data_IF_467274378026
#
_entry.id   IF_467274378026
#
_cell.length_a   1.000
_cell.length_b   1.000
_cell.length_c   1.000
_cell.angle_alpha   90.00
_cell.angle_beta   90.00
_cell.angle_gamma   90.00
#
_symmetry.space_group_name_H-M   'P 1'
#
loop_
_entity.id
_entity.type
_entity.pdbx_description
1 polymer ?
#
# COMPACT_ATOMS: atom_id res chain seq x y z
N UNK A 1 14.88 5.42 -17.29
CA UNK A 1 14.62 4.85 -15.96
C UNK A 1 12.99 4.18 -16.07
N UNK A 2 13.64 2.97 -15.15
CA UNK A 2 11.54 2.18 -14.68
C UNK A 2 11.49 1.98 -13.74
N UNK A 3 10.22 2.24 -13.45
CA UNK A 3 9.53 1.85 -12.55
C UNK A 3 9.78 0.16 -11.57
N UNK A 4 9.57 0.13 -10.40
CA UNK A 4 9.58 -1.10 -9.85
C UNK A 4 8.61 -2.18 -10.95
N UNK A 5 9.28 -3.62 -10.64
CA UNK A 5 8.78 -4.59 -12.04
C UNK A 5 7.22 -4.73 -10.80
N UNK A 6 7.02 -4.77 -9.92
CA UNK A 6 5.32 -4.92 -8.74
C UNK A 6 4.73 -3.92 -9.31
N UNK A 7 5.15 -2.88 -9.91
CA UNK A 7 4.30 -1.26 -10.62
C UNK A 7 4.15 -2.08 -12.39
N UNK A 8 4.37 -2.85 -12.15
CA UNK A 8 3.87 -3.16 -14.03
C UNK A 8 2.37 -3.54 -13.90
N UNK A 9 1.81 -3.18 -15.00
CA UNK A 9 0.43 -3.47 -15.61
C UNK A 9 -0.06 -5.00 -14.82
N UNK A 10 0.75 -5.81 -15.16
CA UNK A 10 0.09 -7.00 -15.44
C UNK A 10 -0.27 -7.41 -13.60
N UNK A 11 0.51 -7.29 -13.13
CA UNK A 11 0.04 -7.62 -11.20
C UNK A 11 -0.78 -6.85 -11.02
N UNK A 12 -0.75 -5.36 -10.85
CA UNK A 12 -1.81 -4.33 -10.23
C UNK A 12 -2.61 -3.72 -11.40
N UNK A 13 -3.06 -4.10 -12.22
CA UNK A 13 -4.16 -3.96 -13.47
C UNK A 13 -5.53 -4.40 -13.00
N UNK A 14 -6.81 -3.85 -13.32
CA UNK A 14 -8.04 -4.07 -13.56
C UNK A 14 -8.27 -5.21 -14.06
N UNK A 15 -7.07 -6.09 -14.61
CA UNK A 15 -7.45 -7.23 -15.12
C UNK A 15 -7.16 -8.02 -14.76
N UNK A 16 -5.36 -8.16 -14.37
CA UNK A 16 -5.30 -9.04 -12.86
C UNK A 16 -6.47 -9.16 -11.55
N UNK A 17 -6.80 -8.23 -11.54
CA UNK A 17 -7.92 -8.12 -10.24
C UNK A 17 -9.14 -8.94 -10.61
N UNK A 18 -9.71 -8.76 -12.05
CA UNK A 18 -11.17 -9.07 -12.71
C UNK A 18 -10.74 -10.71 -12.82
N UNK A 19 -9.63 -11.05 -13.26
CA UNK A 19 -8.99 -12.47 -13.82
C UNK A 19 -9.09 -13.05 -12.36
N UNK A 20 -8.52 -13.28 -11.23
CA UNK A 20 -8.34 -13.31 -9.55
C UNK A 20 -9.82 -13.60 -8.94
N UNK A 21 -10.48 -12.42 -9.40
CA UNK A 21 -11.99 -12.62 -8.81
C UNK A 21 -12.82 -13.22 -8.99
N UNK A 22 -12.85 -13.80 -10.44
CA UNK A 22 -13.61 -14.42 -11.39
C UNK A 22 -14.09 -16.04 -10.61
N UNK A 23 -15.25 -16.03 -10.59
CA UNK A 23 -16.30 -17.63 -9.77
C UNK A 23 -15.08 -18.98 -10.89
N UNK A 24 -15.10 -18.79 -11.85
CA UNK A 24 -14.74 -19.92 -12.88
C UNK A 24 -13.35 -20.13 -12.79
N UNK A 25 -12.17 -18.91 -11.98
CA UNK A 25 -10.83 -18.93 -12.20
C UNK A 25 -10.13 -20.16 -11.50
N UNK A 26 -9.67 -21.18 -11.73
CA UNK A 26 -9.31 -22.27 -11.01
C UNK A 26 -8.47 -21.65 -9.34
N UNK A 27 -8.04 -20.94 -9.76
CA UNK A 27 -7.50 -19.72 -8.35
C UNK A 27 -8.24 -19.69 -7.74
N UNK A 28 -9.48 -19.20 -7.79
CA UNK A 28 -10.75 -18.99 -6.80
C UNK A 28 -11.23 -20.33 -6.56
N UNK A 29 -11.04 -21.38 -7.18
CA UNK A 29 -11.43 -22.60 -6.53
C UNK A 29 -10.58 -23.49 -6.12
N UNK A 30 -9.53 -23.17 -5.78
CA UNK A 30 -7.92 -23.95 -5.68
C UNK A 30 -7.43 -23.66 -4.08
N UNK A 31 -7.72 -22.15 -3.94
CA UNK A 31 -7.08 -21.18 -2.90
C UNK A 31 -8.36 -21.34 -2.24
N UNK A 32 -7.62 -21.11 -0.72
CA UNK A 32 -9.15 -21.38 0.55
C UNK A 32 -9.30 -19.75 0.10
N UNK A 33 -10.84 -19.37 0.24
CA UNK A 33 -11.24 -18.27 0.41
C UNK A 33 -10.70 -17.24 0.79
N UNK A 34 -10.73 -17.59 1.93
CA UNK A 34 -9.79 -16.34 2.29
C UNK A 34 -8.48 -15.74 2.13
N UNK A 35 -7.77 -16.77 1.55
CA UNK A 35 -6.66 -16.38 1.04
C UNK A 35 -6.22 -15.54 0.34
N UNK A 36 -7.35 -15.72 -0.53
CA UNK A 36 -8.14 -14.71 -1.85
C UNK A 36 -8.60 -13.16 -2.02
N UNK A 37 -9.10 -13.66 -0.43
CA UNK A 37 -9.99 -11.73 0.28
C UNK A 37 -8.83 -11.19 0.49
N UNK A 38 -8.15 -12.29 1.49
CA UNK A 38 -7.03 -11.21 2.31
C UNK A 38 -5.75 -10.82 1.27
N UNK A 39 -5.46 -11.51 -0.17
CA UNK A 39 -5.04 -11.07 -0.60
C UNK A 39 -4.72 -10.20 -1.66
N UNK A 40 -6.32 -9.87 -2.06
CA UNK A 40 -6.81 -9.04 -3.28
C UNK A 40 -6.66 -7.64 -2.73
N UNK A 41 -6.46 -7.46 -1.49
CA UNK A 41 -6.56 -6.41 -0.08
C UNK A 41 -5.36 -5.88 -0.89
N UNK A 42 -4.12 -7.05 -0.53
CA UNK A 42 -2.49 -6.70 -0.55
C UNK A 42 -2.49 -6.47 -1.75
N UNK A 43 -2.75 -7.09 -2.63
CA UNK A 43 -2.91 -6.38 -4.28
C UNK A 43 -3.24 -4.89 -4.73
N UNK A 44 -4.43 -4.81 -4.13
CA UNK A 44 -4.84 -3.20 -4.42
C UNK A 44 -4.23 -2.07 -3.63
N UNK A 45 -3.36 -2.69 -2.36
CA UNK A 45 -2.56 -1.91 -1.61
C UNK A 45 -1.15 -1.56 -2.32
N UNK A 46 -0.98 -2.64 -3.14
CA UNK A 46 0.51 -2.61 -3.59
C UNK A 46 0.21 -1.58 -4.87
N UNK A 47 -1.41 -1.79 -5.32
CA UNK A 47 -1.32 -0.89 -6.84
C UNK A 47 -1.43 0.67 -6.28
N UNK A 48 -2.43 1.15 -5.31
CA UNK A 48 -1.97 2.25 -4.29
C UNK A 48 -0.40 3.04 -4.32
N UNK A 49 0.15 1.92 -3.80
CA UNK A 49 1.50 2.23 -3.27
C UNK A 49 2.03 3.10 -4.91
N UNK A 50 1.76 2.01 -5.76
CA UNK A 50 2.62 1.89 -7.36
C UNK A 50 2.42 3.53 -8.20
N UNK A 51 0.73 3.73 -7.86
CA UNK A 51 0.48 4.97 -8.18
C UNK A 51 0.97 6.25 -7.81
N UNK A 52 1.03 6.58 -5.94
CA UNK A 52 1.92 7.20 -4.82
C UNK A 52 2.85 7.58 -5.31
N UNK A 53 3.59 6.35 -5.52
CA UNK A 53 5.02 6.50 -6.29
C UNK A 53 5.02 7.32 -7.66
N UNK A 54 4.50 7.03 -8.27
CA UNK A 54 4.51 7.41 -10.05
C UNK A 54 3.99 8.71 -9.43
N UNK A 55 3.29 9.52 -9.13
CA UNK A 55 2.62 10.42 -8.62
C UNK A 55 3.38 11.55 -7.83
N UNK A 56 4.25 11.09 -6.90
CA UNK A 56 5.42 11.79 -6.45
C UNK A 56 6.31 12.03 -6.91
N UNK A 57 7.14 11.02 -7.97
CA UNK A 57 8.19 11.59 -8.74
C UNK A 57 7.73 12.78 -9.80
N UNK A 58 6.49 11.95 -10.17
CA UNK A 58 5.81 13.34 -11.00
C UNK A 58 5.97 14.72 -10.77
N UNK A 59 5.07 14.84 -9.31
CA UNK A 59 5.21 16.04 -8.87
C UNK A 59 6.43 16.52 -8.35
N UNK A 60 7.40 16.19 -8.32
CA UNK A 60 8.64 16.25 -7.96
C UNK A 60 9.55 16.92 -8.89
N UNK A 61 9.20 16.21 -10.09
CA UNK A 61 10.12 16.47 -11.39
C UNK A 61 9.48 18.00 -12.05
N UNK A 62 7.85 18.35 -11.99
CA UNK A 62 6.96 19.53 -12.04
C UNK A 62 7.54 20.59 -11.73
N UNK A 63 7.39 20.17 -10.03
CA UNK A 63 8.33 21.44 -8.96
C UNK A 63 9.87 21.57 -9.34
N UNK A 64 10.62 20.61 -9.50
CA UNK A 64 12.09 21.25 -9.98
C UNK A 64 11.95 22.06 -11.44
N UNK A 65 11.02 21.60 -12.81
CA UNK A 65 11.02 22.50 -13.62
C UNK A 65 10.83 23.84 -13.40
N UNK A 66 9.50 24.12 -13.12
CA UNK A 66 8.94 25.11 -12.35
C UNK A 66 9.74 26.42 -11.00
N UNK A 67 10.14 25.72 -10.04
CA UNK A 67 10.57 26.07 -9.02
C UNK A 67 11.98 26.45 -9.21
N UNK A 68 12.28 25.79 -10.25
CA UNK A 68 14.36 25.55 -9.91
C UNK A 68 15.07 25.99 -11.30
N UNK A 69 14.41 25.27 -12.09
CA UNK A 69 14.95 25.39 -13.73
C UNK A 69 14.69 26.77 -14.06
N UNK A 70 13.69 27.06 -13.95
CA UNK A 70 13.78 28.83 -14.76
C UNK A 70 14.50 29.70 -13.20
N UNK A 71 15.12 30.70 -13.90
CA UNK A 71 16.33 32.06 -12.72
C UNK A 71 15.70 32.88 -13.66
N UNK A 72 15.71 34.06 -12.99
CA UNK A 72 15.86 35.56 -13.46
C UNK A 72 16.88 36.20 -13.91
N UNK A 73 17.65 35.16 -13.63
CA UNK A 73 19.55 35.54 -13.30
C UNK A 73 20.39 34.44 -14.13
N UNK A 74 21.00 34.72 -15.10
CA UNK A 74 21.82 34.48 -15.93
C UNK A 74 22.91 33.92 -14.82
N UNK A 75 23.09 32.42 -14.58
CA UNK A 75 24.06 31.60 -14.18
C UNK A 75 25.16 30.96 -14.60
N UNK A 76 26.45 30.40 -14.04
CA UNK A 76 27.20 30.01 -14.73
C UNK A 76 27.52 28.56 -14.75
N UNK A 77 27.51 28.38 -15.73
CA UNK A 77 27.12 26.29 -16.03
C UNK A 77 27.70 25.89 -14.80
N UNK A 78 28.97 26.10 -13.91
CA UNK A 78 29.44 25.42 -12.53
C UNK A 78 28.12 25.84 -11.78
N UNK A 79 27.84 26.55 -11.30
CA UNK A 79 26.57 27.36 -10.58
C UNK A 79 25.43 26.64 -10.80
N UNK A 80 25.32 26.35 -11.89
CA UNK A 80 24.01 25.38 -12.69
C UNK A 80 23.47 24.09 -12.12
N UNK A 81 24.83 23.57 -12.17
CA UNK A 81 25.19 22.22 -12.45
C UNK A 81 25.17 21.90 -10.64
N UNK A 82 25.87 22.64 -9.87
CA UNK A 82 26.01 22.38 -8.49
C UNK A 82 24.59 22.94 -8.09
N UNK A 83 23.97 23.74 -8.78
CA UNK A 83 22.51 23.83 -7.76
C UNK A 83 21.36 22.57 -8.52
N UNK A 84 21.60 21.95 -9.56
CA UNK A 84 20.71 21.13 -10.03
C UNK A 84 21.46 19.80 -9.10
N UNK A 85 22.23 19.45 -8.78
CA UNK A 85 22.85 18.05 -7.99
C UNK A 85 22.75 18.67 -6.44
N UNK A 86 22.68 19.89 -6.12
CA UNK A 86 22.19 19.70 -4.39
C UNK A 86 20.38 19.29 -4.44
N UNK A 87 19.36 19.96 -5.27
CA UNK A 87 18.22 19.80 -5.77
C UNK A 87 17.94 18.19 -5.87
N UNK A 88 18.19 17.54 -6.65
CA UNK A 88 18.71 16.53 -6.69
C UNK A 88 18.71 15.39 -5.61
N UNK A 89 19.71 15.76 -4.78
CA UNK A 89 19.72 15.17 -3.43
C UNK A 89 18.78 15.23 -2.57
N UNK A 90 18.14 16.77 -2.02
CA UNK A 90 17.46 17.34 -1.41
C UNK A 90 15.74 16.34 -2.02
N UNK A 91 15.61 16.38 -3.00
CA UNK A 91 14.46 15.84 -3.93
C UNK A 91 14.35 13.88 -3.24
N UNK A 92 15.92 13.48 -3.45
CA UNK A 92 16.04 12.18 -2.89
C UNK A 92 15.91 11.86 -1.56
N UNK A 93 16.19 13.04 -0.59
CA UNK A 93 15.64 12.32 0.67
C UNK A 93 14.35 12.92 1.03
N UNK A 94 13.77 13.69 0.99
CA UNK A 94 12.45 14.42 0.57
C UNK A 94 11.32 13.44 0.97
N UNK A 95 11.95 12.95 -0.40
CA UNK A 95 10.39 11.73 -1.36
C UNK A 95 10.46 10.93 -0.55
N UNK A 96 11.88 10.17 -0.06
CA UNK A 96 11.50 8.77 0.98
C UNK A 96 10.99 9.35 2.20
N UNK A 97 11.21 10.49 2.65
CA UNK A 97 10.63 10.92 4.23
C UNK A 97 9.43 10.61 4.12
N UNK A 98 8.71 11.52 2.80
CA UNK A 98 7.49 12.09 2.78
C UNK A 98 6.53 10.30 2.76
N UNK A 99 6.85 9.81 1.37
CA UNK A 99 6.44 8.13 0.71
C UNK A 99 6.22 7.61 2.04
N UNK A 100 7.41 7.59 3.21
CA UNK A 100 7.68 6.46 4.53
C UNK A 100 5.97 7.37 5.33
N UNK A 101 6.24 8.04 5.55
CA UNK A 101 5.43 8.86 6.12
C UNK A 101 3.55 8.26 5.81
N UNK A 102 3.22 8.91 4.46
CA UNK A 102 2.23 8.71 3.78
C UNK A 102 1.34 7.45 4.07
N UNK A 103 2.76 5.83 3.69
CA UNK A 103 2.58 5.35 3.96
C UNK A 103 1.90 4.48 5.50
N UNK A 104 2.58 4.58 6.15
CA UNK A 104 2.45 5.00 7.92
C UNK A 104 1.16 5.36 8.23
N UNK A 105 0.70 6.59 7.32
CA UNK A 105 -1.05 7.28 7.79
C UNK A 105 -2.00 6.23 7.31
N UNK A 106 -1.40 6.11 6.02
CA UNK A 106 -2.74 4.81 5.17
C UNK A 106 -2.58 4.00 5.73
N UNK A 107 -1.73 3.28 6.59
CA UNK A 107 -1.85 1.97 7.29
C UNK A 107 -2.20 1.99 8.61
N UNK A 108 -1.67 2.86 9.49
CA UNK A 108 -2.47 3.50 11.12
C UNK A 108 -4.16 3.49 10.57
N UNK A 109 -4.57 4.20 9.84
CA UNK A 109 -5.80 4.48 9.29
C UNK A 109 -6.24 3.38 9.29
N UNK A 110 -6.07 2.80 7.93
CA UNK A 110 -6.76 1.30 7.85
C UNK A 110 -6.70 0.52 8.70
N UNK A 111 -5.98 0.43 9.55
CA UNK A 111 -6.03 -0.89 10.79
C UNK A 111 -7.26 -0.20 11.72
N UNK A 112 -6.77 1.14 12.13
CA UNK A 112 -7.96 1.60 12.71
C UNK A 112 -9.51 1.30 12.38
N UNK A 113 -9.51 1.52 11.32
CA UNK A 113 -10.95 1.10 10.31
C UNK A 113 -11.17 -0.85 10.67
N UNK A 114 -12.12 -1.22 11.86
CA UNK A 114 -12.34 -2.61 12.19
C UNK A 114 -13.13 -2.72 10.54
N UNK A 115 -14.09 -2.36 10.45
CA UNK A 115 -15.27 -2.95 9.50
C UNK A 115 -14.25 -2.87 8.13
N UNK A 116 -13.39 -2.22 7.55
CA UNK A 116 -12.27 -2.42 6.41
C UNK A 116 -11.35 -3.25 6.89
N UNK A 117 -10.77 -3.85 7.88
CA UNK A 117 -9.94 -5.03 8.20
C UNK A 117 -10.68 -6.25 8.20
N UNK A 118 -11.95 -6.27 9.14
CA UNK A 118 -13.03 -7.29 9.39
C UNK A 118 -12.70 -8.78 8.37
N UNK A 119 -12.17 -8.51 7.08
CA UNK A 119 -11.89 -9.62 6.39
C UNK A 119 -10.67 -10.63 5.92
N UNK A 120 -9.63 -9.82 7.04
CA UNK A 120 -8.85 -10.62 7.60
C UNK A 120 -7.48 -10.39 7.75
N UNK A 121 -7.31 -9.13 7.79
CA UNK A 121 -5.85 -8.33 7.97
C UNK A 121 -5.79 -7.90 10.01
N UNK A 122 -6.66 -7.21 10.56
CA UNK A 122 -6.57 -7.08 11.42
C UNK A 122 -8.17 -7.10 12.33
N UNK A 123 -9.10 -7.43 11.75
CA UNK A 123 -10.61 -7.88 12.56
C UNK A 123 -11.09 -8.81 12.14
N UNK A 124 -11.26 -9.60 13.02
CA UNK A 124 -12.96 -10.78 12.03
C UNK A 124 -14.18 -10.88 12.91
N UNK A 125 -15.01 -11.13 11.80
CA UNK A 125 -16.43 -11.14 12.73
C UNK A 125 -16.70 -12.77 13.65
N UNK A 126 -16.72 -11.90 14.56
CA UNK A 126 -16.95 -13.11 15.97
C UNK A 126 -18.90 -13.63 15.42
N UNK A 127 -18.97 -14.46 15.99
CA UNK A 127 -19.57 -15.74 15.82
C UNK A 127 -20.78 -15.33 14.20
N UNK A 128 -20.24 -16.28 13.29
CA UNK A 128 -21.16 -16.19 11.84
C UNK A 128 -22.71 -17.04 11.73
N UNK A 129 -22.74 -17.83 13.25
CA UNK A 129 -23.77 -18.88 13.38
C UNK A 129 -25.31 -18.16 13.27
N UNK A 130 -26.16 -17.84 12.64
CA UNK A 130 -27.26 -17.63 12.60
C UNK A 130 -27.32 -15.74 12.21
N UNK A 131 -27.26 -15.11 11.76
CA UNK A 131 -27.77 -13.94 11.59
C UNK A 131 -28.70 -13.77 11.58
N UNK A 132 -29.20 -13.29 12.67
CA UNK A 132 -30.77 -12.75 12.83
C UNK A 132 -30.90 -11.23 12.12
N UNK A 133 -31.56 -11.17 11.28
CA UNK A 133 -32.27 -9.72 10.79
C UNK A 133 -32.35 -8.53 12.03
N UNK A 134 -31.46 -7.64 12.04
CA UNK A 134 -31.29 -6.54 12.95
C UNK A 134 -29.96 -6.69 14.44
N UNK A 135 -29.74 -8.23 13.89
CA UNK A 135 -28.62 -8.57 14.82
C UNK A 135 -27.10 -7.17 14.96
N UNK A 136 -26.43 -7.65 15.94
CA UNK A 136 -25.35 -6.32 15.95
C UNK A 136 -23.81 -7.38 15.74
N UNK A 137 -23.53 -7.07 14.63
CA UNK A 137 -21.90 -7.40 14.26
C UNK A 137 -20.84 -7.06 15.05
N UNK A 138 -20.54 -8.50 15.65
CA UNK A 138 -19.28 -8.03 16.66
C UNK A 138 -18.31 -8.33 16.07
N UNK A 139 -16.62 -7.61 16.37
CA UNK A 139 -15.56 -7.85 16.06
C UNK A 139 -15.01 -7.77 16.95
N UNK A 140 -13.44 -9.18 16.51
CA UNK A 140 -12.63 -9.74 17.37
C UNK A 140 -11.25 -9.10 16.94
N UNK A 141 -10.13 -8.96 17.14
CA UNK A 141 -8.75 -8.32 16.59
C UNK A 141 -8.16 -9.77 16.10
N UNK A 142 -7.53 -10.25 15.65
CA UNK A 142 -6.68 -10.81 14.65
C UNK A 142 -5.55 -11.26 15.73
N UNK A 143 -5.51 -12.65 16.30
CA UNK A 143 -4.32 -12.50 17.01
C UNK A 143 -2.96 -13.73 16.81
N UNK A 144 -1.82 -13.37 16.51
CA UNK A 144 -0.81 -14.48 16.07
C UNK A 144 -0.29 -14.67 17.07
N UNK A 145 -0.03 -15.76 18.01
CA UNK A 145 0.99 -15.61 19.21
C UNK A 145 0.91 -14.66 19.71
N UNK A 146 1.97 -13.86 20.69
CA UNK A 146 1.56 -12.81 20.98
C UNK A 146 1.76 -11.28 20.44
N UNK A 147 0.94 -11.66 19.46
CA UNK A 147 0.85 -10.14 18.02
C UNK A 147 -0.63 -10.30 18.39
N UNK A 148 -1.32 -8.82 18.55
CA UNK A 148 -2.53 -8.53 18.70
C UNK A 148 -2.79 -7.28 16.94
N UNK A 149 -3.36 -7.67 16.14
CA UNK A 149 -3.67 -7.47 15.51
C UNK A 149 -4.37 -5.61 15.60
N UNK A 150 -5.52 -5.84 16.83
CA UNK A 150 -6.23 -4.75 17.34
C UNK A 150 -5.20 -3.78 17.83
N UNK A 151 -4.27 -3.96 18.33
CA UNK A 151 -3.15 -3.20 19.17
C UNK A 151 -1.60 -2.58 18.52
N UNK A 152 -1.34 -3.39 17.21
CA UNK A 152 0.03 -2.93 16.58
C UNK A 152 -0.31 -3.12 15.33
N UNK A 153 -0.04 -1.85 14.21
CA UNK A 153 0.33 -2.28 12.81
C UNK A 153 1.18 -2.89 13.13
N UNK A 154 2.41 -2.67 13.28
CA UNK A 154 3.96 -3.35 13.37
C UNK A 154 4.27 -4.86 13.22
N UNK A 155 2.96 -5.23 13.81
CA UNK A 155 2.83 -7.10 13.81
C UNK A 155 2.79 -7.56 12.83
N UNK A 156 3.99 -8.69 13.23
CA UNK A 156 4.41 -9.59 11.57
C UNK A 156 4.67 -10.81 12.16
N UNK A 157 4.17 -12.08 11.52
CA UNK A 157 4.67 -13.13 12.41
C UNK A 157 4.83 -14.14 10.94
N UNK A 158 5.57 -15.21 11.12
CA UNK A 158 5.70 -16.65 9.75
C UNK A 158 4.17 -17.89 10.31
N UNK A 159 3.68 -17.76 9.35
CA UNK A 159 2.90 -19.16 9.60
C UNK A 159 2.73 -19.69 8.38
N UNK A 160 3.35 -20.83 8.72
CA UNK A 160 3.17 -21.88 7.66
C UNK A 160 4.43 -21.29 6.68
N UNK A 161 5.47 -21.15 6.57
CA UNK A 161 6.45 -19.92 5.82
C UNK A 161 6.24 -19.11 4.88
N UNK A 162 4.70 -18.76 5.18
CA UNK A 162 4.27 -17.18 5.14
C UNK A 162 4.17 -16.34 6.06
N UNK A 163 4.72 -15.17 5.32
CA UNK A 163 4.51 -13.75 6.48
C UNK A 163 3.40 -13.45 6.42
N UNK A 164 2.57 -13.31 7.59
CA UNK A 164 1.41 -12.42 7.73
C UNK A 164 1.66 -11.52 8.41
N UNK A 165 1.01 -10.33 8.27
CA UNK A 165 0.75 -9.34 9.12
C UNK A 165 -0.43 -8.24 8.93
N UNK A 166 -0.14 -7.97 10.11
CA UNK A 166 -1.75 -6.49 10.40
C UNK A 166 -0.76 -5.66 9.56
#
# INVERSE_FOLDING_TARGET
TSYHPACSRDFIGELWMTYITHQNNPFYQNVSKTYIYSGIGQIQALSTLCQLSKSTVDQSMTRFLNNHMINSQLLSRNILSQRIEMIIDEIKTTMSKLFINTFSLIRQTTKANKFLTTFGSAWSLADIYNPISGGTFHTIPVKYDQCDCGLSSQCFTKYYGVIISC
#
